data_IF_847052606953
#
_entry.id   IF_847052606953
#
_cell.length_a   1.000
_cell.length_b   1.000
_cell.length_c   1.000
_cell.angle_alpha   90.00
_cell.angle_beta   90.00
_cell.angle_gamma   90.00
#
_symmetry.space_group_name_H-M   'P 1'
#
loop_
_entity.id
_entity.type
_entity.pdbx_description
1 polymer ?
#
# COMPACT_ATOMS: atom_id res chain seq x y z
N UNK A 1 -27.42 4.42 9.29
CA UNK A 1 -28.64 5.01 10.55
C UNK A 1 -28.65 5.93 10.14
N UNK A 2 -29.78 6.73 9.76
CA UNK A 2 -30.23 7.93 9.78
C UNK A 2 -30.18 8.99 10.69
N UNK A 3 -29.78 8.63 11.81
CA UNK A 3 -30.33 8.93 13.36
C UNK A 3 -28.25 9.90 13.49
N UNK A 4 -27.46 8.94 12.75
CA UNK A 4 -26.16 8.59 12.90
C UNK A 4 -25.37 9.45 11.79
N UNK A 5 -25.94 9.47 10.74
CA UNK A 5 -25.66 10.39 9.97
C UNK A 5 -24.15 9.21 9.20
N UNK A 6 -24.41 7.62 9.12
CA UNK A 6 -23.49 6.69 9.01
C UNK A 6 -24.12 6.22 9.03
N UNK A 7 -23.55 5.07 7.92
CA UNK A 7 -23.90 3.42 7.66
C UNK A 7 -23.63 2.78 9.32
N UNK A 8 -24.89 1.29 8.94
CA UNK A 8 -24.44 0.19 9.96
C UNK A 8 -23.71 -1.37 9.77
N UNK A 9 -22.80 -1.17 9.65
CA UNK A 9 -22.07 -1.90 9.37
C UNK A 9 -21.87 -3.68 9.89
N UNK A 10 -22.07 -4.53 9.17
CA UNK A 10 -22.08 -5.80 9.96
C UNK A 10 -22.07 -7.14 9.01
N UNK A 11 -21.95 -8.11 9.70
CA UNK A 11 -21.54 -9.34 9.02
C UNK A 11 -22.90 -10.61 9.34
N UNK A 12 -23.71 -10.05 7.85
CA UNK A 12 -24.69 -11.13 7.71
C UNK A 12 -24.46 -12.69 7.63
N UNK A 13 -24.91 -13.02 8.74
CA UNK A 13 -25.42 -14.71 9.06
C UNK A 13 -24.20 -15.44 9.90
N UNK A 14 -22.89 -14.01 10.92
CA UNK A 14 -22.42 -14.59 11.95
C UNK A 14 -22.72 -14.07 13.23
N UNK A 15 -23.80 -13.75 13.59
CA UNK A 15 -24.51 -13.51 14.64
C UNK A 15 -23.75 -11.94 15.28
N UNK A 16 -23.12 -11.47 14.47
CA UNK A 16 -23.27 -10.23 15.07
C UNK A 16 -24.87 -8.89 15.40
N UNK A 17 -25.77 -9.55 14.71
CA UNK A 17 -26.84 -8.90 15.16
C UNK A 17 -27.56 -9.88 15.87
N UNK A 18 -29.05 -9.18 16.53
CA UNK A 18 -30.00 -10.53 16.55
C UNK A 18 -30.23 -11.72 15.26
N UNK A 19 -30.43 -12.73 15.51
CA UNK A 19 -30.70 -13.65 14.77
C UNK A 19 -31.70 -13.33 13.60
N UNK A 20 -33.15 -12.83 13.77
CA UNK A 20 -34.18 -12.39 13.30
C UNK A 20 -33.39 -11.82 12.03
N UNK A 21 -32.58 -10.67 12.41
CA UNK A 21 -31.94 -9.52 11.49
C UNK A 21 -31.08 -9.93 10.77
N UNK A 22 -30.27 -11.00 11.44
CA UNK A 22 -29.19 -12.13 10.45
C UNK A 22 -30.08 -12.74 9.21
N UNK A 23 -31.04 -13.56 9.79
CA UNK A 23 -32.01 -13.92 8.43
C UNK A 23 -32.50 -13.06 7.99
N UNK A 24 -33.36 -11.65 8.19
CA UNK A 24 -33.90 -11.17 7.45
C UNK A 24 -33.15 -9.82 6.17
N UNK A 25 -32.03 -10.44 6.89
CA UNK A 25 -30.84 -9.73 5.70
C UNK A 25 -30.57 -10.60 4.46
N UNK A 26 -30.85 -12.01 4.61
CA UNK A 26 -30.30 -13.10 3.73
C UNK A 26 -31.12 -12.88 2.44
N UNK A 27 -30.39 -12.87 1.41
CA UNK A 27 -31.16 -12.53 -0.20
C UNK A 27 -31.62 -10.89 -0.26
N UNK A 28 -30.92 -10.20 0.50
CA UNK A 28 -31.15 -8.63 0.26
C UNK A 28 -30.27 -8.50 -1.39
N UNK A 29 -30.21 -7.32 -1.87
CA UNK A 29 -30.08 -6.97 -2.99
C UNK A 29 -29.51 -4.96 -2.24
N UNK A 30 -27.95 -4.69 -3.32
CA UNK A 30 -27.56 -3.59 -3.25
C UNK A 30 -28.57 -2.70 -3.52
N UNK A 31 -29.34 -1.81 -2.84
CA UNK A 31 -29.85 -0.63 -3.18
C UNK A 31 -31.69 -0.73 -2.61
N UNK A 32 -31.51 -1.84 -1.90
CA UNK A 32 -32.86 -2.78 -1.52
C UNK A 32 -33.59 -1.53 -0.56
N UNK A 33 -35.06 -1.69 -0.23
CA UNK A 33 -35.37 -0.72 1.19
C UNK A 33 -36.18 -2.04 1.79
N UNK A 34 -36.30 -2.61 2.72
CA UNK A 34 -36.85 -3.87 3.23
C UNK A 34 -36.81 -3.40 4.53
N UNK A 35 -38.55 -4.34 4.77
CA UNK A 35 -39.25 -4.20 6.21
C UNK A 35 -38.96 -5.57 6.68
N UNK A 36 -38.25 -5.29 7.83
CA UNK A 36 -38.35 -6.16 8.62
C UNK A 36 -38.98 -6.91 10.10
N UNK A 37 -40.03 -7.82 10.27
CA UNK A 37 -40.69 -7.72 11.37
C UNK A 37 -40.39 -8.89 12.24
N UNK A 38 -39.79 -9.02 12.97
CA UNK A 38 -38.83 -9.99 14.23
C UNK A 38 -39.93 -10.10 15.15
N UNK A 39 -40.08 -11.94 15.33
CA UNK A 39 -40.78 -12.14 16.43
C UNK A 39 -39.84 -12.46 17.63
N UNK A 40 -40.59 -12.23 18.82
CA UNK A 40 -39.14 -11.69 19.83
C UNK A 40 -38.31 -13.44 20.30
N UNK A 41 -38.95 -14.12 19.92
CA UNK A 41 -37.51 -15.60 20.18
C UNK A 41 -36.44 -15.09 19.12
N UNK A 42 -36.73 -14.50 18.08
CA UNK A 42 -35.73 -14.04 17.00
C UNK A 42 -34.78 -12.92 17.61
N UNK A 43 -35.70 -11.60 18.27
CA UNK A 43 -34.95 -10.69 19.14
C UNK A 43 -34.58 -10.69 20.53
N UNK A 44 -35.11 -10.21 21.39
CA UNK A 44 -34.41 -10.49 22.89
C UNK A 44 -35.02 -10.75 23.79
N UNK A 45 -36.19 -12.05 23.17
CA UNK A 45 -36.81 -12.93 23.64
C UNK A 45 -38.26 -12.46 25.10
N UNK A 46 -38.17 -13.01 25.90
CA UNK A 46 -38.85 -13.02 27.19
C UNK A 46 -38.46 -11.58 28.16
N UNK A 47 -37.22 -11.55 28.14
CA UNK A 47 -36.65 -10.65 29.12
C UNK A 47 -36.78 -9.26 28.71
N UNK A 48 -36.47 -9.30 27.12
CA UNK A 48 -36.18 -7.97 26.75
C UNK A 48 -34.54 -7.33 26.97
N UNK A 49 -34.64 -6.08 26.21
CA UNK A 49 -33.43 -5.58 26.76
C UNK A 49 -32.92 -3.89 26.98
N UNK A 50 -32.76 -3.40 27.69
CA UNK A 50 -32.73 -1.62 28.19
C UNK A 50 -33.86 -1.37 28.15
N UNK A 51 -34.13 -0.41 26.55
CA UNK A 51 -35.32 0.17 26.77
C UNK A 51 -36.35 -0.64 26.04
N UNK A 52 -35.83 -1.91 25.65
CA UNK A 52 -36.88 -3.04 24.55
C UNK A 52 -37.67 -3.70 25.63
N UNK A 53 -38.66 -4.00 25.79
CA UNK A 53 -39.61 -4.62 26.64
C UNK A 53 -39.70 -6.15 25.93
N UNK A 54 -39.85 -7.21 27.36
CA UNK A 54 -39.67 -8.18 27.10
C UNK A 54 -41.27 -8.62 25.74
N UNK A 55 -40.89 -9.62 24.73
CA UNK A 55 -41.81 -10.16 24.17
C UNK A 55 -42.41 -9.15 23.09
N UNK A 56 -41.44 -8.12 23.11
CA UNK A 56 -41.91 -7.19 22.18
C UNK A 56 -41.30 -7.45 20.72
N UNK A 57 -42.42 -7.08 19.69
CA UNK A 57 -41.72 -7.56 18.35
C UNK A 57 -41.61 -5.99 17.35
N UNK A 58 -40.22 -6.63 17.23
CA UNK A 58 -39.33 -5.72 16.25
C UNK A 58 -39.76 -5.11 14.73
N UNK A 59 -39.91 -4.04 15.01
CA UNK A 59 -40.32 -3.76 12.77
C UNK A 59 -38.95 -2.98 12.80
N UNK A 60 -38.25 -3.17 11.45
CA UNK A 60 -36.95 -2.54 11.37
C UNK A 60 -37.04 -1.90 10.09
N UNK A 61 -37.47 -0.84 9.04
CA UNK A 61 -37.11 -0.54 8.04
C UNK A 61 -35.17 -0.44 7.52
N UNK A 62 -35.02 -1.26 7.00
CA UNK A 62 -33.69 -0.77 6.41
C UNK A 62 -33.47 -0.50 4.70
N UNK A 63 -32.61 0.10 4.51
CA UNK A 63 -32.25 0.22 3.32
C UNK A 63 -30.78 -0.45 3.04
N UNK A 64 -30.47 -1.35 2.05
CA UNK A 64 -29.07 -1.60 2.03
C UNK A 64 -28.22 -1.00 0.79
N UNK A 65 -27.27 -0.20 1.53
CA UNK A 65 -26.62 0.74 0.81
C UNK A 65 -25.55 -0.29 0.13
N UNK A 66 -24.84 -1.13 0.76
CA UNK A 66 -23.93 -2.31 0.09
C UNK A 66 -23.40 -3.05 0.88
N UNK A 67 -22.93 -4.23 0.40
CA UNK A 67 -22.09 -4.99 1.11
C UNK A 67 -21.48 -6.03 -0.01
N UNK A 68 -19.99 -6.07 0.85
CA UNK A 68 -18.57 -6.31 0.60
C UNK A 68 -18.49 -7.95 1.20
N UNK A 69 -18.26 -8.92 0.19
CA UNK A 69 -17.44 -10.17 0.86
C UNK A 69 -16.05 -9.62 1.61
N UNK A 70 -15.34 -10.04 2.35
CA UNK A 70 -14.25 -10.06 2.99
C UNK A 70 -13.55 -10.92 2.44
N UNK A 71 -13.52 -11.32 1.41
CA UNK A 71 -12.67 -12.49 0.82
C UNK A 71 -12.74 -12.04 -0.66
N UNK A 72 -13.35 -10.77 -0.87
CA UNK A 72 -13.40 -10.20 -2.19
C UNK A 72 -12.01 -9.66 -2.60
N UNK A 73 -11.24 -9.71 -3.56
CA UNK A 73 -10.10 -9.04 -4.44
C UNK A 73 -10.52 -7.97 -4.87
N UNK A 74 -9.59 -6.85 -5.22
CA UNK A 74 -9.36 -6.37 -6.51
C UNK A 74 -9.92 -6.31 -7.46
N UNK A 75 -10.84 -5.60 -7.91
CA UNK A 75 -11.26 -6.06 -9.64
C UNK A 75 -10.75 -4.95 -10.68
N UNK A 76 -9.60 -5.42 -11.45
CA UNK A 76 -9.13 -5.16 -12.23
C UNK A 76 -9.07 -4.97 -14.07
N UNK A 77 -9.35 -4.16 -14.73
CA UNK A 77 -10.33 -3.73 -16.33
C UNK A 77 -9.07 -3.57 -16.99
N UNK A 78 -8.45 -3.87 -17.43
CA UNK A 78 -7.35 -2.87 -18.51
C UNK A 78 -8.16 -2.77 -19.90
N UNK A 79 -8.24 -1.17 -19.77
CA UNK A 79 -8.76 -0.42 -20.30
C UNK A 79 -7.96 -0.05 -21.98
N UNK A 80 -6.45 -0.13 -21.55
CA UNK A 80 -5.85 0.22 -22.87
C UNK A 80 -4.30 -0.33 -22.47
N UNK A 81 -3.93 -1.51 -23.66
CA UNK A 81 -2.44 -1.82 -23.24
C UNK A 81 -1.17 -1.63 -24.87
N UNK A 82 -0.60 -0.72 -24.14
CA UNK A 82 0.56 -1.15 -25.58
C UNK A 82 1.11 -2.20 -25.90
N UNK A 83 1.06 -2.14 -27.59
CA UNK A 83 1.77 -3.26 -27.91
C UNK A 83 3.31 -3.82 -27.73
N UNK A 84 4.18 -2.87 -27.17
CA UNK A 84 5.15 -2.95 -26.61
C UNK A 84 5.21 -3.36 -25.03
N UNK A 85 4.20 -3.70 -24.18
CA UNK A 85 4.53 -3.93 -23.21
C UNK A 85 5.35 -5.48 -22.73
N UNK A 86 6.78 -5.19 -22.52
CA UNK A 86 7.73 -6.51 -21.92
C UNK A 86 8.04 -6.41 -20.49
N UNK A 87 8.09 -5.14 -19.84
CA UNK A 87 8.40 -5.26 -18.86
C UNK A 87 6.85 -4.87 -17.85
N UNK A 88 7.13 -5.56 -16.70
CA UNK A 88 5.77 -5.68 -15.93
C UNK A 88 5.91 -5.26 -14.57
N UNK A 89 5.33 -4.19 -14.27
CA UNK A 89 5.64 -3.77 -12.55
C UNK A 89 5.83 -4.84 -11.53
N UNK A 90 6.44 -4.81 -10.98
CA UNK A 90 6.77 -5.86 -9.73
C UNK A 90 6.84 -4.63 -8.49
N UNK A 91 6.41 -5.62 -7.16
CA UNK A 91 7.04 -5.57 -5.75
C UNK A 91 8.61 -4.45 -5.63
N UNK A 92 8.77 -3.50 -4.93
CA UNK A 92 10.00 -2.75 -5.66
C UNK A 92 10.07 -2.03 -6.69
N UNK A 93 9.36 -2.10 -7.65
CA UNK A 93 9.70 -1.28 -8.63
C UNK A 93 9.19 0.74 -8.73
N UNK A 94 9.67 0.95 -9.03
CA UNK A 94 9.82 2.78 -8.83
C UNK A 94 8.02 3.09 -9.91
N UNK A 95 7.16 3.29 -9.72
CA UNK A 95 5.92 3.63 -10.75
C UNK A 95 6.00 5.14 -10.87
N UNK A 96 5.70 6.47 -11.54
CA UNK A 96 4.94 7.18 -12.11
C UNK A 96 4.04 6.81 -12.49
N UNK A 97 2.81 7.60 -11.82
CA UNK A 97 1.28 7.28 -12.72
C UNK A 97 0.58 8.66 -12.96
N UNK A 98 -0.62 8.70 -13.17
CA UNK A 98 -2.04 9.58 -13.45
C UNK A 98 -2.90 8.94 -13.14
N UNK A 99 -3.97 8.97 -11.79
CA UNK A 99 -5.08 8.70 -11.69
C UNK A 99 -6.33 9.43 -11.26
N UNK A 100 -7.38 8.96 -11.76
CA UNK A 100 -8.72 9.82 -11.23
C UNK A 100 -9.25 8.66 -10.07
N UNK A 101 -9.89 9.35 -8.64
CA UNK A 101 -10.29 7.94 -7.48
C UNK A 101 -11.98 8.64 -7.66
N UNK A 102 -12.67 7.77 -7.49
CA UNK A 102 -13.96 8.36 -7.48
C UNK A 102 -14.72 6.73 -6.89
N UNK A 103 -15.68 7.65 -6.31
CA UNK A 103 -16.67 6.46 -5.27
C UNK A 103 -17.34 5.37 -6.79
N UNK A 104 -17.76 4.54 -5.87
CA UNK A 104 -18.73 3.63 -7.28
C UNK A 104 -19.98 4.16 -7.96
N UNK A 105 -20.51 5.42 -7.33
CA UNK A 105 -21.27 6.46 -7.98
C UNK A 105 -21.16 7.30 -8.81
N UNK A 106 -20.06 7.23 -8.84
CA UNK A 106 -19.09 8.24 -10.06
C UNK A 106 -18.93 9.74 -8.83
N UNK A 107 -19.49 9.81 -7.75
CA UNK A 107 -18.75 10.96 -6.92
C UNK A 107 -16.44 10.96 -7.32
N UNK A 108 -16.54 11.71 -7.27
CA UNK A 108 -14.93 12.14 -7.64
C UNK A 108 -14.24 12.95 -6.30
N UNK A 109 -13.51 12.02 -5.86
CA UNK A 109 -12.34 12.13 -4.58
C UNK A 109 -11.20 12.98 -4.70
N UNK A 110 -10.48 12.48 -5.32
CA UNK A 110 -9.32 12.79 -5.88
C UNK A 110 -8.63 12.69 -7.85
N UNK A 111 -7.73 13.35 -8.13
CA UNK A 111 -7.06 13.54 -9.26
C UNK A 111 -5.87 13.80 -9.31
N UNK A 112 -4.76 13.50 -9.90
CA UNK A 112 -3.54 13.51 -9.80
C UNK A 112 -3.79 14.92 -11.29
N UNK A 113 -4.27 15.36 -11.98
CA UNK A 113 -4.69 16.05 -13.11
C UNK A 113 -5.43 17.40 -12.28
N UNK A 114 -5.76 17.59 -11.62
CA UNK A 114 -6.40 18.52 -10.80
C UNK A 114 -4.95 19.09 -9.81
N UNK A 115 -3.95 18.31 -9.40
CA UNK A 115 -2.99 18.65 -8.97
C UNK A 115 -1.53 19.04 -9.44
N UNK A 116 -1.77 18.90 -11.02
CA UNK A 116 -0.99 19.68 -12.05
C UNK A 116 0.54 18.70 -11.73
N UNK A 117 0.69 17.56 -10.98
CA UNK A 117 1.75 16.22 -10.97
C UNK A 117 1.35 15.11 -10.76
N UNK A 118 2.50 13.88 -10.73
CA UNK A 118 2.23 12.65 -11.03
C UNK A 118 2.17 12.03 -9.37
N UNK A 119 1.49 10.55 -9.38
CA UNK A 119 1.67 9.90 -8.05
C UNK A 119 2.70 9.23 -8.13
N UNK A 120 3.63 9.34 -7.58
CA UNK A 120 5.30 8.70 -7.48
C UNK A 120 5.57 7.50 -6.43
N UNK A 121 5.32 5.98 -6.30
CA UNK A 121 5.59 5.21 -5.17
C UNK A 121 6.66 3.97 -5.82
N UNK A 122 7.25 3.09 -4.62
CA UNK A 122 7.58 2.39 -4.77
C UNK A 122 6.98 0.96 -4.37
N UNK A 123 6.33 0.38 -5.39
CA UNK A 123 5.02 -0.27 -5.32
C UNK A 123 5.65 -1.67 -4.19
N UNK A 124 4.76 -1.96 -3.31
CA UNK A 124 4.18 -2.85 -2.17
C UNK A 124 5.51 -2.40 -1.37
N UNK A 125 5.46 -0.79 -0.61
CA UNK A 125 5.90 -0.73 0.58
C UNK A 125 4.90 0.12 0.78
N UNK A 126 3.64 0.12 0.88
CA UNK A 126 2.69 0.51 1.92
C UNK A 126 2.54 1.92 1.84
N UNK A 127 3.10 2.54 0.71
CA UNK A 127 2.89 4.21 0.46
C UNK A 127 1.52 4.18 -0.33
N UNK A 128 0.28 3.54 -0.65
CA UNK A 128 -0.62 3.34 -1.25
C UNK A 128 -1.86 2.22 -0.65
N UNK A 129 -3.08 2.83 -0.20
CA UNK A 129 -3.71 1.32 0.32
C UNK A 129 -3.47 0.01 -0.29
N UNK A 130 -3.96 -0.93 0.20
CA UNK A 130 -2.92 -2.37 0.23
C UNK A 130 -3.98 -2.80 -1.57
N UNK A 131 -5.65 -2.39 -1.44
CA UNK A 131 -5.94 -2.44 -2.54
C UNK A 131 -4.87 -1.88 -4.34
N UNK A 132 -4.71 -0.44 -3.93
CA UNK A 132 -3.46 -0.02 -4.71
C UNK A 132 -2.26 -0.60 -5.16
N UNK A 133 -1.91 -1.06 -4.40
CA UNK A 133 -0.84 -2.20 -4.45
C UNK A 133 -1.24 -2.92 -4.92
N UNK A 134 -1.86 -3.83 -5.26
CA UNK A 134 -2.17 -5.11 -5.96
C UNK A 134 -2.61 -4.61 -7.07
N UNK A 135 -3.78 -3.66 -7.41
CA UNK A 135 -4.04 -3.25 -8.35
C UNK A 135 -3.14 -2.43 -9.44
N UNK A 136 -1.94 -2.04 -8.74
CA UNK A 136 -0.96 -1.64 -9.61
C UNK A 136 0.53 -2.93 -10.17
N UNK A 137 0.13 -3.90 -9.54
CA UNK A 137 1.36 -5.05 -10.16
C UNK A 137 0.58 -5.35 -11.69
N UNK A 138 1.60 -5.95 -12.16
CA UNK A 138 1.52 -6.52 -13.79
C UNK A 138 1.25 -5.63 -14.43
N UNK A 139 1.78 -4.08 -14.53
CA UNK A 139 0.94 -3.01 -14.95
C UNK A 139 2.67 -2.93 -16.23
N UNK A 140 2.10 -2.23 -17.43
CA UNK A 140 3.75 -1.72 -18.39
C UNK A 140 2.84 -0.77 -18.47
N UNK A 141 4.23 0.31 -18.76
CA UNK A 141 4.48 1.68 -19.23
C UNK A 141 3.75 2.30 -20.44
N UNK A 142 2.60 3.10 -20.09
CA UNK A 142 1.24 3.58 -20.91
C UNK A 142 0.18 2.70 -20.72
N UNK A 143 0.20 2.00 -20.27
CA UNK A 143 -1.02 1.00 -19.99
C UNK A 143 -1.94 2.17 -19.45
N UNK A 144 -3.22 1.35 -19.19
CA UNK A 144 -4.75 2.43 -19.01
C UNK A 144 -5.57 1.17 -18.26
N UNK A 145 -6.04 1.29 -16.89
CA UNK A 145 -6.76 0.51 -16.20
C UNK A 145 -7.85 1.18 -15.32
N UNK A 146 -8.47 0.63 -15.10
CA UNK A 146 -9.62 0.63 -13.73
C UNK A 146 -9.56 -0.38 -12.63
N UNK A 147 -9.26 -0.24 -11.40
CA UNK A 147 -8.71 -0.76 -10.37
C UNK A 147 -10.45 -0.54 -9.22
N UNK A 148 -11.42 -1.58 -9.28
CA UNK A 148 -12.06 -1.54 -7.80
C UNK A 148 -12.08 -2.07 -7.11
N UNK A 149 -11.73 -1.30 -5.81
CA UNK A 149 -11.25 -1.81 -4.29
C UNK A 149 -12.38 -1.91 -3.39
N UNK A 150 -12.62 -2.73 -3.03
CA UNK A 150 -13.59 -3.05 -1.98
C UNK A 150 -12.80 -2.65 -0.34
N UNK A 151 -13.84 -1.85 0.40
CA UNK A 151 -13.52 -1.23 1.42
C UNK A 151 -12.41 -1.77 2.32
N UNK A 152 -12.20 -3.40 2.76
CA UNK A 152 -11.00 -4.15 3.34
C UNK A 152 -9.97 -3.60 2.95
N UNK A 153 -9.81 -3.35 1.43
CA UNK A 153 -8.65 -3.18 0.85
C UNK A 153 -8.39 -2.02 0.67
N UNK A 154 -8.97 -1.02 0.95
CA UNK A 154 -8.99 0.66 1.30
C UNK A 154 -9.33 1.05 2.08
N UNK A 155 -10.00 1.69 2.56
CA UNK A 155 -10.08 2.95 4.09
C UNK A 155 -10.53 2.43 5.02
N UNK A 156 -11.33 1.39 4.88
CA UNK A 156 -12.17 0.33 6.06
C UNK A 156 -13.15 0.99 6.33
N UNK A 157 -14.21 0.70 7.31
CA UNK A 157 -15.06 1.34 8.01
C UNK A 157 -15.22 2.31 8.76
N UNK A 158 -14.07 2.81 9.10
CA UNK A 158 -13.69 4.32 9.31
C UNK A 158 -13.46 5.68 8.20
N UNK A 159 -13.29 4.71 6.73
CA UNK A 159 -13.09 6.05 5.47
C UNK A 159 -11.69 7.05 6.27
N UNK A 160 -11.76 8.20 5.37
CA UNK A 160 -11.49 9.25 5.69
C UNK A 160 -11.99 11.12 6.14
N UNK A 161 -12.00 10.72 7.28
CA UNK A 161 -12.90 12.06 7.90
C UNK A 161 -12.94 13.54 6.41
N UNK A 162 -13.90 13.81 5.81
CA UNK A 162 -14.20 14.93 5.10
C UNK A 162 -13.82 14.63 3.77
N UNK A 163 -13.56 13.34 3.29
CA UNK A 163 -12.36 12.67 2.12
C UNK A 163 -13.24 11.92 1.26
N UNK A 164 -13.11 10.39 2.35
CA UNK A 164 -13.87 9.06 1.81
C UNK A 164 -15.01 8.78 2.84
N UNK A 165 -15.34 8.10 2.55
CA UNK A 165 -16.86 7.67 3.23
C UNK A 165 -16.23 6.64 3.82
N UNK A 166 -16.92 6.37 5.14
CA UNK A 166 -16.67 4.81 5.63
C UNK A 166 -17.19 3.64 5.16
N UNK A 167 -16.40 2.29 4.74
CA UNK A 167 -16.96 1.85 3.93
C UNK A 167 -16.93 1.84 2.32
N UNK A 168 -16.57 3.11 2.03
CA UNK A 168 -16.36 3.41 0.74
C UNK A 168 -15.41 2.20 -0.28
N UNK A 169 -16.63 2.11 -1.88
CA UNK A 169 -15.58 1.07 -2.64
C UNK A 169 -14.84 2.38 -3.51
N UNK A 170 -13.63 2.17 -3.86
CA UNK A 170 -13.23 2.98 -4.30
C UNK A 170 -13.03 2.55 -5.57
N UNK A 171 -12.80 3.50 -6.89
CA UNK A 171 -12.64 2.97 -8.14
C UNK A 171 -11.55 3.42 -8.43
N UNK A 172 -10.10 3.78 -9.28
CA UNK A 172 -9.52 4.48 -9.82
C UNK A 172 -9.19 4.06 -11.39
N UNK A 173 -9.28 4.91 -12.06
CA UNK A 173 -9.04 5.36 -13.45
C UNK A 173 -6.86 5.64 -13.34
N UNK A 174 -6.30 4.61 -14.07
CA UNK A 174 -4.86 5.02 -13.03
C UNK A 174 -4.39 4.64 -15.10
N UNK A 175 -3.46 5.15 -15.24
CA UNK A 175 -2.29 5.41 -16.27
C UNK A 175 -0.62 5.67 -15.89
N UNK A 176 -0.34 4.33 -16.26
CA UNK A 176 1.21 4.19 -15.81
C UNK A 176 2.28 5.24 -17.12
N UNK A 177 2.92 5.61 -16.69
CA UNK A 177 3.81 6.86 -17.13
C UNK A 177 5.21 6.22 -17.21
N UNK A 178 5.88 5.77 -15.95
CA UNK A 178 7.28 5.58 -15.67
C UNK A 178 7.23 4.21 -14.69
N UNK A 179 8.03 2.96 -15.55
CA UNK A 179 8.09 2.56 -14.77
C UNK A 179 9.81 2.21 -14.51
N UNK A 180 10.12 2.14 -13.31
CA UNK A 180 12.37 1.73 -12.66
C UNK A 180 12.30 0.66 -12.53
N UNK A 181 12.74 -0.43 -12.71
CA UNK A 181 12.76 -1.37 -11.73
C UNK A 181 13.53 -0.99 -10.25
N UNK A 182 13.41 -2.16 -9.40
CA UNK A 182 13.74 -1.78 -7.95
C UNK A 182 14.76 -2.50 -7.86
N UNK A 183 15.47 -2.74 -6.72
CA UNK A 183 16.74 -3.58 -6.76
C UNK A 183 16.48 -4.35 -5.37
N UNK A 184 17.20 -5.70 -5.32
CA UNK A 184 16.69 -6.95 -4.47
C UNK A 184 16.19 -6.21 -3.06
N UNK A 185 15.67 -7.25 -2.22
CA UNK A 185 14.82 -6.33 -0.94
C UNK A 185 16.44 -6.63 -0.12
N UNK A 186 16.20 -5.11 0.17
CA UNK A 186 17.05 -5.02 1.61
C UNK A 186 18.45 -4.63 1.26
N UNK A 187 18.32 -3.74 -0.48
CA UNK A 187 19.39 -2.79 -0.87
C UNK A 187 19.11 -1.92 -1.30
N UNK A 188 20.19 -0.45 -0.27
CA UNK A 188 19.68 0.52 -1.03
C UNK A 188 20.65 1.18 -2.26
N UNK A 189 21.36 0.10 -2.76
CA UNK A 189 22.83 0.22 -3.81
C UNK A 189 23.07 -0.96 -3.94
N UNK A 190 23.51 -1.32 -5.59
CA UNK A 190 23.70 -2.06 -6.45
C UNK A 190 24.85 -1.93 -7.37
N UNK A 191 26.10 -2.74 -7.42
CA UNK A 191 26.59 -2.70 -8.31
C UNK A 191 25.88 -3.11 -9.61
N UNK A 192 26.42 -2.60 -10.71
CA UNK A 192 25.84 -3.63 -12.42
C UNK A 192 27.24 -4.13 -13.31
N UNK A 193 28.32 -4.32 -12.13
CA UNK A 193 29.45 -4.51 -12.60
C UNK A 193 30.40 -5.71 -11.24
N UNK A 194 31.79 -6.12 -11.78
CA UNK A 194 32.08 -6.22 -10.70
C UNK A 194 33.20 -5.08 -9.75
N UNK A 195 33.11 -5.33 -8.20
CA UNK A 195 33.39 -4.60 -6.95
C UNK A 195 34.88 -4.34 -7.58
N UNK A 196 35.33 -2.93 -7.28
CA UNK A 196 36.77 -3.29 -6.95
C UNK A 196 37.42 -3.37 -5.83
N UNK A 197 38.44 -4.28 -5.84
CA UNK A 197 38.82 -5.20 -5.03
C UNK A 197 39.55 -4.16 -3.94
N UNK A 198 39.77 -2.82 -4.27
CA UNK A 198 40.60 -1.81 -3.46
C UNK A 198 39.74 -0.44 -3.54
N UNK A 199 38.14 -0.64 -3.54
CA UNK A 199 37.33 0.24 -3.05
C UNK A 199 37.39 1.02 -2.22
N UNK A 200 37.95 0.71 -0.83
CA UNK A 200 38.08 1.73 0.17
C UNK A 200 39.57 2.79 -0.34
N UNK A 201 40.17 2.61 -0.99
CA UNK A 201 41.19 3.35 -1.72
C UNK A 201 41.20 4.25 -2.44
N UNK A 202 39.73 3.71 -3.26
CA UNK A 202 39.34 4.36 -4.64
C UNK A 202 38.52 5.37 -3.82
N UNK A 203 37.44 5.10 -2.84
CA UNK A 203 37.17 6.28 -1.93
C UNK A 203 37.14 7.41 -1.09
N UNK A 204 38.36 6.92 -0.39
CA UNK A 204 39.42 7.60 0.21
C UNK A 204 40.41 8.66 -0.39
N UNK A 205 39.96 9.48 -1.07
CA UNK A 205 40.46 10.37 -1.79
C UNK A 205 41.94 11.00 -1.66
N UNK A 206 41.82 11.56 -0.50
CA UNK A 206 42.91 12.07 0.19
C UNK A 206 43.62 11.12 0.73
N UNK A 207 43.65 9.85 0.40
CA UNK A 207 44.49 8.65 1.43
C UNK A 207 44.97 8.88 2.93
N UNK A 208 44.03 9.67 3.86
CA UNK A 208 44.17 9.46 5.14
C UNK A 208 43.50 8.57 5.95
N UNK A 209 43.13 7.81 5.53
CA UNK A 209 42.21 6.15 6.19
C UNK A 209 41.09 6.28 6.61
N UNK A 210 40.92 7.44 6.41
CA UNK A 210 39.27 7.67 6.85
C UNK A 210 38.51 8.50 5.69
N UNK A 211 37.04 7.75 5.46
CA UNK A 211 36.22 8.06 4.43
C UNK A 211 35.43 8.52 5.40
N UNK A 212 35.23 10.43 4.77
CA UNK A 212 34.11 10.79 5.15
C UNK A 212 32.77 10.65 4.34
N UNK A 213 31.67 11.16 5.13
CA UNK A 213 30.39 11.27 4.80
C UNK A 213 30.50 12.16 3.09
N UNK A 214 31.18 13.40 2.82
CA UNK A 214 31.42 13.86 1.80
C UNK A 214 31.95 12.71 0.25
N UNK A 215 33.33 12.28 0.87
CA UNK A 215 34.05 11.06 -0.20
C UNK A 215 33.34 10.23 -0.37
N UNK A 216 32.55 9.70 0.64
CA UNK A 216 31.66 8.26 0.42
C UNK A 216 30.15 8.83 -0.44
N UNK A 217 29.66 10.03 -0.39
CA UNK A 217 28.48 10.61 -1.22
C UNK A 217 29.19 10.93 -2.73
N UNK A 218 30.12 11.82 -2.75
CA UNK A 218 30.81 11.99 -4.35
C UNK A 218 31.67 11.03 -5.14
N UNK A 219 31.66 9.62 -4.34
CA UNK A 219 32.01 8.08 -4.70
C UNK A 219 30.83 7.78 -5.63
N UNK A 220 30.08 7.59 -4.45
CA UNK A 220 28.24 6.83 -4.81
C UNK A 220 27.75 7.61 -6.42
N UNK A 221 28.09 8.84 -5.88
CA UNK A 221 27.15 9.66 -7.09
C UNK A 221 28.08 9.12 -8.48
N UNK A 222 29.57 9.20 -8.30
CA UNK A 222 30.52 8.72 -9.97
C UNK A 222 29.63 7.26 -10.04
N UNK A 223 29.14 6.55 -9.03
CA UNK A 223 29.60 5.05 -9.83
C UNK A 223 27.80 5.10 -10.67
N UNK A 224 26.82 5.71 -9.87
CA UNK A 224 25.55 5.78 -10.63
C UNK A 224 25.35 6.62 -11.72
N UNK A 225 26.63 7.79 -11.97
CA UNK A 225 26.53 8.59 -12.91
C UNK A 225 27.17 7.90 -14.32
N UNK A 226 28.27 7.46 -13.85
CA UNK A 226 28.92 6.10 -14.56
C UNK A 226 28.07 4.71 -15.10
N UNK A 227 26.76 4.99 -14.39
CA UNK A 227 26.25 3.80 -14.56
C UNK A 227 26.79 2.03 -13.77
N UNK A 228 27.84 2.54 -13.40
CA UNK A 228 28.87 1.05 -12.85
C UNK A 228 27.47 0.69 -11.34
N UNK A 229 26.83 2.13 -10.62
CA UNK A 229 26.16 1.50 -9.74
C UNK A 229 24.74 1.91 -9.75
N UNK A 230 23.86 1.35 -9.15
CA UNK A 230 22.25 1.88 -9.16
C UNK A 230 21.83 1.79 -7.67
N UNK A 231 20.86 2.97 -7.27
CA UNK A 231 20.43 3.58 -5.68
C UNK A 231 18.98 2.98 -6.21
N UNK A 232 18.65 2.45 -4.83
CA UNK A 232 17.16 2.52 -4.72
C UNK A 232 16.10 3.86 -5.64
N UNK A 233 15.56 3.35 -6.35
CA UNK A 233 14.40 4.09 -7.28
C UNK A 233 13.14 4.82 -6.27
N UNK A 234 13.07 6.42 -6.37
CA UNK A 234 11.56 6.47 -5.33
C UNK A 234 12.22 7.28 -4.30
N UNK A 235 13.48 7.42 -3.62
CA UNK A 235 14.01 7.88 -2.85
C UNK A 235 15.42 9.32 -2.69
N UNK A 236 15.31 10.08 -2.07
CA UNK A 236 16.09 10.93 -1.88
C UNK A 236 17.60 10.54 -1.36
N UNK A 237 18.18 11.06 -3.11
CA UNK A 237 19.77 10.73 -3.24
C UNK A 237 20.68 11.20 -1.81
N UNK A 238 20.63 11.96 -1.07
CA UNK A 238 21.08 12.61 0.05
C UNK A 238 20.73 11.66 1.21
N UNK A 239 19.87 11.40 1.25
CA UNK A 239 19.01 10.35 2.75
C UNK A 239 19.67 9.03 2.26
N UNK A 240 20.07 8.25 1.55
CA UNK A 240 19.71 6.70 0.71
C UNK A 240 21.44 6.87 1.32
N UNK A 241 22.13 7.71 0.47
CA UNK A 241 23.73 7.74 0.87
C UNK A 241 23.99 8.04 2.30
N UNK A 242 23.78 8.90 2.60
CA UNK A 242 23.29 9.09 4.44
C UNK A 242 23.21 7.68 5.17
N UNK A 243 21.89 7.34 4.73
CA UNK A 243 22.00 5.83 5.58
C UNK A 243 22.98 4.99 5.43
N UNK A 244 23.24 4.63 4.26
CA UNK A 244 24.04 3.57 3.69
C UNK A 244 25.83 3.99 4.37
N UNK A 245 26.21 5.46 4.80
CA UNK A 245 27.33 5.80 5.26
C UNK A 245 26.90 5.55 6.60
N UNK A 246 25.86 5.97 7.17
CA UNK A 246 26.17 5.55 8.86
C UNK A 246 25.82 4.33 9.48
N UNK A 247 25.09 3.14 8.30
CA UNK A 247 25.34 1.96 8.39
C UNK A 247 26.56 0.80 8.42
N UNK A 248 27.67 2.15 7.64
CA UNK A 248 28.90 1.71 7.68
C UNK A 248 29.82 2.20 9.02
N UNK A 249 29.27 3.51 9.72
CA UNK A 249 29.76 3.85 10.71
C UNK A 249 29.61 3.26 11.89
N UNK A 250 30.10 2.40 12.38
CA UNK A 250 29.64 1.66 13.08
C UNK A 250 29.78 2.01 14.45
N UNK A 251 30.86 2.66 15.04
CA UNK A 251 30.74 3.60 16.10
C UNK A 251 30.41 4.92 16.22
N UNK A 252 29.99 5.21 15.32
CA UNK A 252 29.16 6.89 14.92
C UNK A 252 30.02 7.61 15.09
N UNK A 253 31.36 7.78 14.81
CA UNK A 253 32.05 9.26 15.30
C UNK A 253 32.16 9.71 13.99
N UNK A 254 31.43 9.86 12.62
CA UNK A 254 31.28 10.57 11.45
C UNK A 254 32.37 10.24 10.54
N UNK A 255 32.91 8.97 10.31
CA UNK A 255 33.97 8.56 9.68
C UNK A 255 34.05 7.07 9.32
N UNK A 256 34.28 6.81 8.30
CA UNK A 256 34.60 5.17 7.89
C UNK A 256 35.97 4.95 7.72
N UNK A 257 36.35 3.98 8.53
CA UNK A 257 37.56 3.28 8.40
C UNK A 257 37.49 2.15 7.97
N UNK A 258 38.63 1.39 7.19
CA UNK A 258 38.99 0.79 6.43
C UNK A 258 38.70 -1.08 7.18
N UNK A 259 39.03 -0.58 8.64
CA UNK A 259 38.42 -1.92 9.43
C UNK A 259 36.70 -2.11 9.12
N UNK A 260 36.08 -0.99 9.66
CA UNK A 260 34.67 -1.09 9.51
C UNK A 260 33.79 -1.21 8.11
N UNK A 261 34.79 -0.93 6.97
CA UNK A 261 34.36 -1.28 5.85
C UNK A 261 34.37 -2.93 4.77
N UNK A 262 35.12 -3.61 6.16
CA UNK A 262 35.20 -4.63 6.00
C UNK A 262 34.43 -5.74 6.93
N UNK A 263 33.85 -5.64 7.32
CA UNK A 263 33.32 -6.34 9.03
C UNK A 263 32.05 -7.19 8.81
N UNK A 264 31.30 -7.08 7.16
CA UNK A 264 29.77 -7.77 7.15
C UNK A 264 30.08 -9.07 6.61
N UNK A 265 31.05 -9.53 6.04
CA UNK A 265 31.24 -11.10 5.09
C UNK A 265 31.92 -12.06 6.35
N UNK A 266 32.42 -11.45 7.31
CA UNK A 266 33.79 -12.56 8.30
C UNK A 266 32.46 -12.38 9.61
N UNK A 267 31.16 -11.36 9.94
CA UNK A 267 30.61 -11.82 10.60
C UNK A 267 29.22 -12.77 9.89
N UNK A 268 29.07 -12.72 9.04
CA UNK A 268 27.81 -13.67 8.31
C UNK A 268 28.10 -15.34 8.40
N UNK A 269 29.61 -15.32 8.66
CA UNK A 269 29.87 -16.57 8.92
C UNK A 269 29.72 -17.65 9.98
N UNK A 270 29.13 -16.72 10.62
CA UNK A 270 28.75 -17.31 12.29
C UNK A 270 27.51 -17.37 12.36
N UNK A 271 26.48 -16.72 11.73
CA UNK A 271 24.75 -16.65 11.60
C UNK A 271 24.11 -17.63 10.65
N UNK A 272 25.35 -18.50 10.42
CA UNK A 272 24.18 -19.90 9.78
C UNK A 272 24.06 -20.86 10.60
N UNK A 273 23.18 -20.68 12.01
CA UNK A 273 22.26 -21.30 12.59
C UNK A 273 21.31 -20.75 12.99
N UNK A 274 20.54 -21.87 12.88
CA UNK A 274 18.83 -21.47 13.41
C UNK A 274 17.91 -20.47 12.95
N UNK A 275 17.00 -20.02 12.32
CA UNK A 275 16.07 -21.26 11.86
C UNK A 275 15.04 -20.55 10.16
#
# INVERSE_FOLDING_TARGET
>A
SYSRNRTYDTYVGKGYVIAGMDEGLLGVCTGEKRRIIIPPHLGYGEEGRGKIPGSAVLVFDIHVVDFHNPSDSVSITVNYKPSNCTVLSKKGDYLKYHYNASLLDGTLLDSTHSLGKTYNIVLGSGQVVVGMDMGLQDMCVGERRTVVIPPHLGYGEDGVEGEVPGSAVLVFDIELLELVSGLPEGYMFVWNGEVSPNLFEEIDQNHDGEVLLKEFSEYIQAQVDSGKGKLAPGFDFEKIVQNMFTNQDRDGNGKVTAEEFKLKDQEAKEEHDEL
#
